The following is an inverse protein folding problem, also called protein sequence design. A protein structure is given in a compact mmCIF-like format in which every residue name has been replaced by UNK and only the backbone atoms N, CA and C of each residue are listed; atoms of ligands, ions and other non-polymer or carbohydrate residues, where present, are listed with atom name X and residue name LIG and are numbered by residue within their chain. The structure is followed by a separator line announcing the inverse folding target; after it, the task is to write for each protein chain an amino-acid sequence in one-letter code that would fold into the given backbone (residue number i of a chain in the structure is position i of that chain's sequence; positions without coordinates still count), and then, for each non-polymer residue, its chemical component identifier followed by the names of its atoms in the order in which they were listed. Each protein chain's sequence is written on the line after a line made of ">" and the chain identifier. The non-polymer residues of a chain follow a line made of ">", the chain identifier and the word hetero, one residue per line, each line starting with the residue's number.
data_IF_211880422828
#
_entry.id   IF_211880422828
#
_cell.length_a   1.000
_cell.length_b   1.000
_cell.length_c   1.000
_cell.angle_alpha   90.00
_cell.angle_beta   90.00
_cell.angle_gamma   90.00
#
_symmetry.space_group_name_H-M   'P 1'
#
loop_
_entity.id
_entity.type
_entity.pdbx_description
1 polymer ?
#
# COMPACT_ATOMS: atom_id res chain seq x y z
N UNK A 1 6.04 8.19 5.84
CA UNK A 1 7.38 7.28 5.20
C UNK A 1 8.48 8.26 4.57
N UNK A 2 9.49 7.41 5.00
CA UNK A 2 11.04 7.79 3.98
C UNK A 2 11.07 7.03 2.65
N UNK A 3 10.79 5.73 2.30
CA UNK A 3 10.76 5.29 1.23
C UNK A 3 9.65 4.30 0.36
N UNK A 4 10.07 3.79 -0.24
CA UNK A 4 9.29 2.93 -1.30
C UNK A 4 8.83 1.39 -0.99
N UNK A 5 10.04 1.08 -0.43
CA UNK A 5 10.74 -0.57 0.00
C UNK A 5 9.59 -1.43 0.17
N UNK A 6 8.44 -0.61 1.24
CA UNK A 6 7.28 -1.38 1.55
C UNK A 6 6.08 -2.02 0.49
N UNK A 7 6.25 -0.99 -0.70
CA UNK A 7 5.15 -1.02 -1.35
C UNK A 7 4.76 -2.48 -1.86
N UNK A 8 2.87 -2.76 -1.35
CA UNK A 8 2.13 -3.62 -1.77
C UNK A 8 0.78 -3.10 -2.70
N UNK A 9 0.67 -4.25 -3.34
CA UNK A 9 -1.19 -3.92 -3.94
C UNK A 9 -1.78 -4.25 -3.02
N UNK A 10 -2.80 -3.58 -2.86
CA UNK A 10 -3.88 -3.79 -2.13
C UNK A 10 -5.13 -4.85 -2.88
N UNK A 11 -5.97 -5.35 -2.34
CA UNK A 11 -6.74 -6.66 -3.25
C UNK A 11 -8.24 -5.51 -2.94
N UNK A 12 -8.79 -5.40 -4.51
CA UNK A 12 -9.76 -4.36 -4.30
C UNK A 12 -10.77 -4.04 -3.02
N UNK A 13 -11.59 -5.80 -2.90
CA UNK A 13 -12.16 -6.09 -1.90
C UNK A 13 -11.83 -5.33 -0.58
N UNK A 14 -10.67 -4.50 -0.34
CA UNK A 14 -10.25 -3.76 0.69
C UNK A 14 -9.49 -2.71 1.15
N UNK A 15 -9.92 -2.37 -0.40
CA UNK A 15 -9.36 -0.41 -0.40
C UNK A 15 -9.77 0.50 0.32
N UNK A 16 -11.08 -0.20 0.68
CA UNK A 16 -11.91 1.40 1.26
C UNK A 16 -11.65 0.88 2.82
N UNK A 17 -11.55 -0.23 3.48
CA UNK A 17 -10.84 -0.93 4.60
C UNK A 17 -9.44 -0.69 4.94
N UNK A 18 -8.48 0.18 4.16
CA UNK A 18 -7.08 -0.29 4.08
C UNK A 18 -7.52 1.30 4.37
N UNK A 19 -8.35 2.31 3.57
CA UNK A 19 -8.07 3.55 3.55
C UNK A 19 -7.32 3.76 2.10
N UNK A 20 -7.26 5.83 2.42
CA UNK A 20 -6.70 5.94 1.16
C UNK A 20 -4.73 6.05 1.13
N UNK A 21 -4.39 6.59 0.25
CA UNK A 21 -2.34 7.03 0.55
C UNK A 21 -2.60 8.48 0.82
N UNK A 22 -2.07 8.81 1.69
CA UNK A 22 -2.22 10.48 2.14
C UNK A 22 -1.15 10.90 1.08
N UNK A 23 -1.10 12.41 1.09
CA UNK A 23 -0.27 13.22 0.37
C UNK A 23 0.85 12.54 0.30
N UNK A 24 1.48 12.48 1.28
CA UNK A 24 3.06 12.18 1.88
C UNK A 24 3.59 10.44 1.17
N UNK A 25 2.37 9.67 1.23
CA UNK A 25 2.26 8.32 1.22
C UNK A 25 2.50 8.43 -0.64
N UNK A 26 1.65 9.08 -0.95
CA UNK A 26 1.11 9.53 -3.02
C UNK A 26 2.78 9.38 -3.38
N UNK A 27 3.49 10.83 -3.08
CA UNK A 27 4.92 10.75 -3.15
C UNK A 27 5.33 10.43 -3.12
N UNK A 28 5.67 9.24 -2.36
CA UNK A 28 6.35 8.14 -1.81
C UNK A 28 6.30 6.88 -3.29
N UNK A 29 5.25 7.01 -3.07
CA UNK A 29 4.60 5.99 -4.41
C UNK A 29 5.06 5.90 -5.73
N UNK A 30 5.41 6.97 -6.30
CA UNK A 30 6.13 7.76 -7.60
C UNK A 30 7.09 7.25 -8.04
N UNK A 31 7.62 6.93 -6.45
CA UNK A 31 9.56 6.21 -6.39
C UNK A 31 9.09 4.65 -6.77
N UNK A 32 7.73 4.12 -6.47
CA UNK A 32 7.64 2.51 -6.55
C UNK A 32 8.01 2.11 -8.07
N UNK A 33 8.47 0.02 -7.63
CA UNK A 33 8.44 -0.27 -8.66
C UNK A 33 7.07 -0.42 -8.90
N UNK A 34 6.58 0.09 -10.45
CA UNK A 34 5.29 -0.59 -11.16
C UNK A 34 3.95 -0.13 -10.20
N UNK A 35 3.93 1.60 -9.65
CA UNK A 35 2.74 1.47 -8.84
C UNK A 35 1.54 2.02 -9.75
N UNK A 36 0.33 1.06 -9.26
CA UNK A 36 -0.96 1.46 -9.54
C UNK A 36 -1.76 1.48 -8.55
N UNK A 37 -3.25 2.09 -9.27
CA UNK A 37 -3.93 2.61 -8.29
C UNK A 37 -4.16 2.16 -6.83
N UNK A 38 -4.23 0.65 -6.95
CA UNK A 38 -4.37 -0.19 -5.78
C UNK A 38 -2.95 0.21 -4.69
N UNK A 39 -2.19 0.80 -5.19
CA UNK A 39 -0.77 0.48 -4.38
C UNK A 39 -0.78 1.21 -3.10
N UNK A 40 -0.20 0.98 -1.84
CA UNK A 40 -0.35 1.06 -1.20
C UNK A 40 1.12 0.88 -0.04
N UNK A 41 1.96 1.71 0.67
CA UNK A 41 3.02 1.49 1.69
C UNK A 41 2.66 0.49 2.82
N UNK A 42 3.08 -0.59 2.96
CA UNK A 42 2.27 -1.18 4.47
C UNK A 42 2.64 -0.74 5.35
N UNK A 43 3.48 -0.09 5.57
CA UNK A 43 3.98 0.52 6.71
C UNK A 43 2.72 1.95 7.57
N UNK A 44 2.19 2.30 6.27
CA UNK A 44 0.78 3.19 6.13
C UNK A 44 -0.34 2.71 6.56
N UNK A 45 -0.59 1.54 6.52
CA UNK A 45 -1.19 0.68 7.09
C UNK A 45 -1.65 0.13 8.61
N UNK A 46 -2.73 0.91 9.30
CA UNK A 46 -2.60 0.65 10.24
C UNK A 46 -3.01 -0.89 10.46
N UNK A 47 -3.11 -2.02 11.25
CA UNK A 47 -3.46 -3.07 11.45
C UNK A 47 -4.50 -2.61 12.62
N UNK A 48 -6.16 -3.22 12.21
CA UNK A 48 -7.36 -3.38 13.33
C UNK A 48 -8.07 -4.08 13.02
N UNK A 49 -9.09 -4.61 13.57
CA UNK A 49 -9.88 -6.10 13.63
C UNK A 49 -10.92 -5.96 12.40
N UNK A 50 -10.77 -4.72 11.75
CA UNK A 50 -12.03 -4.85 10.28
C UNK A 50 -10.91 -4.98 9.21
N UNK A 51 -9.63 -5.64 9.14
CA UNK A 51 -8.64 -5.88 8.54
C UNK A 51 -8.32 -7.50 8.70
N UNK A 52 -9.03 -7.99 9.53
CA UNK A 52 -8.91 -10.24 9.63
C UNK A 52 -9.20 -10.33 8.68
N UNK A 53 -7.98 -10.87 7.80
CA UNK A 53 -8.23 -11.49 6.70
C UNK A 53 -7.97 -10.65 5.12
N UNK A 54 -7.01 -9.69 5.45
CA UNK A 54 -6.95 -8.56 4.58
C UNK A 54 -5.50 -9.62 3.36
N UNK A 55 -6.16 -9.22 2.52
CA UNK A 55 -5.09 -9.26 0.54
C UNK A 55 -4.32 -8.86 0.41
N UNK A 56 -3.05 -8.43 0.47
CA UNK A 56 -1.93 -7.95 -0.36
C UNK A 56 -1.40 -8.51 -1.03
N UNK A 57 -0.40 -7.95 -2.12
CA UNK A 57 0.16 -8.32 -3.23
C UNK A 57 0.97 -7.72 -3.34
N UNK A 58 2.73 -8.49 -3.46
CA UNK A 58 3.84 -7.65 -3.50
C UNK A 58 4.14 -7.58 -5.17
N UNK A 59 4.85 -6.27 -5.29
CA UNK A 59 5.42 -6.21 -6.77
C UNK A 59 6.33 -7.55 -6.74
N UNK A 60 6.72 -7.43 -8.33
CA UNK A 60 8.15 -7.84 -8.70
C UNK A 60 9.22 -7.95 -8.07
N UNK A 61 9.35 -6.48 -7.70
CA UNK A 61 11.06 -5.83 -7.19
C UNK A 61 10.41 -4.95 -5.96
N UNK A 62 11.68 -4.48 -5.13
CA UNK A 62 11.45 -3.59 -4.38
C UNK A 62 13.25 -2.93 -3.97
N UNK A 63 13.26 -1.69 -4.31
CA UNK A 63 14.32 -1.13 -3.87
C UNK A 63 15.09 -0.46 -4.86
#
# INVERSE_FOLDING_TARGET
>A
CACATCHVYVDPAWLEKTGKAEPMEESMLDFAYQPKENSRLSCQITVRAELDGLIVRLPEFQG
#
